data_IF_371941239665
#
_entry.id   IF_371941239665
#
_cell.length_a   1.000
_cell.length_b   1.000
_cell.length_c   1.000
_cell.angle_alpha   90.00
_cell.angle_beta   90.00
_cell.angle_gamma   90.00
#
_symmetry.space_group_name_H-M   'P 1'
#
loop_
_entity.id
_entity.type
_entity.pdbx_description
1 polymer ?
#
# COMPACT_ATOMS: atom_id res chain seq x y z
N UNK A 1 -8.13 15.03 14.60
CA UNK A 1 -8.50 13.98 14.35
C UNK A 1 -9.16 12.49 15.32
N UNK A 2 -10.29 12.17 14.87
CA UNK A 2 -10.77 10.86 15.48
C UNK A 2 -10.43 9.98 14.77
N UNK A 3 -9.63 8.70 15.12
CA UNK A 3 -9.75 7.49 14.13
C UNK A 3 -10.36 6.65 15.05
N UNK A 4 -11.40 6.13 14.74
CA UNK A 4 -12.51 4.99 14.86
C UNK A 4 -12.03 3.61 15.15
N UNK A 5 -12.25 2.97 16.04
CA UNK A 5 -12.11 1.34 16.43
C UNK A 5 -12.54 0.72 15.76
N UNK A 6 -12.20 -0.53 14.54
CA UNK A 6 -13.06 -1.00 13.84
C UNK A 6 -12.81 -2.75 14.61
N UNK A 7 -14.20 -3.48 14.15
CA UNK A 7 -13.81 -4.85 14.61
C UNK A 7 -12.63 -5.89 13.90
N UNK A 8 -12.12 -6.81 14.34
CA UNK A 8 -11.56 -7.28 13.58
C UNK A 8 -12.08 -7.84 12.02
N UNK A 9 -13.03 -8.50 11.84
CA UNK A 9 -13.51 -8.55 10.40
C UNK A 9 -13.71 -7.88 8.98
N UNK A 10 -13.65 -6.26 9.34
CA UNK A 10 -13.94 -5.44 8.72
C UNK A 10 -12.01 -5.43 7.54
N UNK A 11 -11.49 -6.31 8.15
CA UNK A 11 -10.01 -6.58 7.26
C UNK A 11 -10.73 -7.28 6.07
N UNK A 12 -11.66 -8.11 6.32
CA UNK A 12 -12.22 -9.21 4.98
C UNK A 12 -12.87 -8.12 4.20
N UNK A 13 -13.64 -7.00 4.86
CA UNK A 13 -14.90 -6.42 4.11
C UNK A 13 -13.66 -5.34 3.02
N UNK A 14 -13.10 -4.82 3.85
CA UNK A 14 -11.99 -3.98 2.70
C UNK A 14 -11.21 -4.53 1.76
N UNK A 15 -10.96 -6.22 1.46
CA UNK A 15 -10.65 -6.67 0.00
C UNK A 15 -11.69 -6.81 -0.44
N UNK A 16 -13.13 -7.17 -0.15
CA UNK A 16 -14.48 -7.50 -0.77
C UNK A 16 -14.51 -6.01 -1.38
N UNK A 17 -14.87 -4.78 -0.42
CA UNK A 17 -15.05 -3.22 -0.96
C UNK A 17 -13.40 -3.30 -1.79
N UNK A 18 -12.59 -3.23 -1.54
CA UNK A 18 -11.52 -3.04 -2.69
C UNK A 18 -12.24 -3.77 -3.95
N UNK A 19 -12.25 -4.48 -4.01
CA UNK A 19 -12.70 -5.49 -5.43
C UNK A 19 -13.87 -4.92 -5.36
N UNK A 20 -14.74 -4.46 -5.25
CA UNK A 20 -16.04 -3.86 -5.90
C UNK A 20 -15.92 -2.19 -6.41
N UNK A 21 -14.58 -1.84 -5.54
CA UNK A 21 -14.24 -0.60 -6.33
C UNK A 21 -13.90 -0.46 -7.59
N UNK A 22 -12.65 -1.58 -7.62
CA UNK A 22 -11.98 -1.77 -8.80
C UNK A 22 -13.01 -2.41 -10.10
N UNK A 23 -13.89 -3.36 -9.85
CA UNK A 23 -15.01 -3.41 -10.77
C UNK A 23 -15.77 -2.15 -10.79
N UNK A 24 -15.75 -1.64 -10.39
CA UNK A 24 -16.36 -0.06 -10.62
C UNK A 24 -15.92 0.51 -11.54
N UNK A 25 -14.56 0.42 -11.77
CA UNK A 25 -13.76 1.17 -13.17
C UNK A 25 -12.12 0.33 -13.35
N UNK A 26 -11.97 -0.81 -14.19
CA UNK A 26 -11.09 -1.54 -13.48
C UNK A 26 -10.05 -0.79 -14.83
N UNK A 27 -10.39 -0.13 -15.74
CA UNK A 27 -9.37 0.49 -16.65
C UNK A 27 -8.76 1.61 -15.63
N UNK A 28 -9.35 2.29 -15.08
CA UNK A 28 -8.23 3.62 -14.55
C UNK A 28 -7.43 2.90 -13.01
N UNK A 29 -8.41 1.81 -12.29
CA UNK A 29 -7.36 1.62 -11.30
C UNK A 29 -6.06 0.34 -11.45
N UNK A 30 -6.52 -0.42 -13.08
CA UNK A 30 -5.64 -0.75 -13.27
C UNK A 30 -4.51 0.18 -13.79
N UNK A 31 -4.56 0.93 -14.79
CA UNK A 31 -3.69 2.13 -14.82
C UNK A 31 -2.72 2.57 -13.80
N UNK A 32 -3.70 3.32 -12.65
CA UNK A 32 -3.13 3.53 -11.62
C UNK A 32 -1.82 2.59 -10.69
N UNK A 33 -2.35 1.23 -10.69
CA UNK A 33 -1.58 0.89 -9.91
C UNK A 33 -0.20 0.71 -10.95
N UNK A 34 -0.48 0.33 -12.52
CA UNK A 34 0.62 0.17 -13.54
C UNK A 34 1.33 1.09 -13.28
N UNK A 35 1.23 2.50 -13.30
CA UNK A 35 1.94 3.75 -13.20
C UNK A 35 2.35 4.06 -11.72
N UNK A 36 1.85 3.61 -11.01
CA UNK A 36 2.61 3.55 -9.20
C UNK A 36 3.87 2.01 -9.46
N UNK A 37 3.19 0.61 -10.17
CA UNK A 37 4.52 0.05 -10.26
C UNK A 37 6.04 0.20 -11.58
N UNK A 38 5.47 0.85 -12.67
CA UNK A 38 6.10 1.71 -13.45
C UNK A 38 7.31 2.91 -12.57
N UNK A 39 6.20 3.48 -11.84
CA UNK A 39 7.26 4.59 -11.25
C UNK A 39 8.40 4.08 -9.66
N UNK A 40 8.05 2.92 -9.51
CA UNK A 40 8.68 1.80 -8.88
C UNK A 40 9.97 1.48 -9.59
N UNK A 41 9.88 0.74 -10.57
CA UNK A 41 10.60 0.18 -11.06
C UNK A 41 11.96 1.05 -11.64
N UNK A 42 11.21 2.33 -12.43
CA UNK A 42 11.86 3.37 -13.31
C UNK A 42 13.03 3.65 -12.04
N UNK A 43 12.08 4.20 -10.74
CA UNK A 43 13.35 4.49 -9.94
C UNK A 43 14.57 3.16 -9.50
N UNK A 44 13.99 1.98 -9.45
CA UNK A 44 15.12 0.58 -9.20
C UNK A 44 15.88 0.67 -10.46
N UNK A 45 15.89 1.48 -11.54
CA UNK A 45 16.78 1.48 -12.61
C UNK A 45 17.59 1.78 -13.00
N UNK A 46 17.64 3.75 -11.18
CA UNK A 46 17.99 4.66 -11.27
C UNK A 46 19.39 4.12 -11.10
N UNK A 47 20.78 4.83 -11.59
CA UNK A 47 22.12 4.17 -10.92
C UNK A 47 22.21 4.92 -9.51
N UNK A 48 23.39 4.38 -9.08
CA UNK A 48 24.07 5.19 -8.13
C UNK A 48 23.11 4.84 -6.27
N UNK A 49 22.04 4.16 -6.81
CA UNK A 49 21.46 4.20 -5.48
C UNK A 49 19.99 5.46 -5.12
N UNK A 50 20.44 6.55 -6.62
CA UNK A 50 19.75 7.57 -6.55
C UNK A 50 17.75 7.18 -6.66
N UNK A 51 17.41 6.22 -7.17
CA UNK A 51 16.12 5.34 -6.78
C UNK A 51 15.57 5.41 -5.30
N UNK A 52 16.54 4.69 -5.03
CA UNK A 52 16.18 4.34 -3.20
C UNK A 52 16.58 5.73 -2.47
N UNK A 53 16.41 6.64 -2.83
CA UNK A 53 16.27 8.05 -2.60
C UNK A 53 14.97 8.60 -2.86
N UNK A 54 14.61 8.87 -4.46
CA UNK A 54 13.36 9.44 -4.81
C UNK A 54 12.39 8.93 -4.98
N UNK A 55 12.23 7.05 -4.34
CA UNK A 55 11.25 6.62 -4.63
C UNK A 55 10.47 7.28 -2.74
N UNK A 56 10.88 7.08 -2.03
CA UNK A 56 10.57 7.21 -0.45
C UNK A 56 10.43 8.91 -0.54
N UNK A 57 10.53 9.44 -1.21
CA UNK A 57 9.89 10.81 -1.39
C UNK A 57 9.20 11.72 -2.33
N UNK A 58 9.06 10.76 -3.50
CA UNK A 58 8.04 11.02 -4.01
C UNK A 58 6.53 10.29 -3.92
N UNK A 59 6.89 8.86 -3.33
CA UNK A 59 5.43 7.72 -2.99
C UNK A 59 4.44 8.87 -1.89
N UNK A 60 4.92 9.91 -1.22
CA UNK A 60 3.38 10.22 -0.38
C UNK A 60 2.55 11.21 -1.13
N UNK A 61 3.25 11.41 -3.01
CA UNK A 61 2.68 12.40 -3.72
C UNK A 61 1.52 11.12 -4.96
N UNK A 62 2.40 9.98 -4.56
CA UNK A 62 1.33 8.67 -5.75
C UNK A 62 0.59 7.92 -4.85
N UNK A 63 0.43 7.88 -3.55
CA UNK A 63 -0.47 7.56 -3.16
C UNK A 63 -1.39 8.32 -2.90
N UNK A 64 -1.27 9.38 -2.68
CA UNK A 64 -2.37 10.41 -2.60
C UNK A 64 -3.16 10.94 -3.67
N UNK A 65 -2.11 10.92 -5.41
CA UNK A 65 -3.05 10.58 -6.38
C UNK A 65 -3.70 8.92 -6.86
N UNK A 66 -3.02 7.94 -6.19
CA UNK A 66 -4.05 7.00 -6.13
C UNK A 66 -5.49 7.20 -5.14
N UNK A 67 -5.05 7.76 -4.21
CA UNK A 67 -6.17 7.60 -3.45
C UNK A 67 -7.28 8.70 -4.20
N UNK A 68 -7.17 10.05 -4.58
CA UNK A 68 -7.92 10.49 -5.47
C UNK A 68 -8.47 9.96 -6.64
N UNK A 69 -8.32 9.38 -7.48
CA UNK A 69 -8.11 8.04 -8.39
C UNK A 69 -9.74 7.24 -7.76
N UNK A 70 -9.20 6.88 -6.82
CA UNK A 70 -10.53 5.53 -5.80
C UNK A 70 -11.36 6.76 -5.40
N UNK A 71 -11.14 7.82 -4.92
CA UNK A 71 -12.53 9.25 -4.50
C UNK A 71 -13.32 8.97 -5.52
N UNK A 72 -12.47 9.08 -6.79
CA UNK A 72 -13.23 9.87 -7.49
C UNK A 72 -14.39 8.22 -8.51
N UNK A 73 -14.01 7.61 -8.16
CA UNK A 73 -14.73 6.30 -8.86
C UNK A 73 -15.78 6.05 -7.33
N UNK A 74 -15.53 6.10 -6.48
CA UNK A 74 -16.24 5.95 -5.19
C UNK A 74 -17.72 7.02 -5.11
N UNK A 75 -17.14 7.96 -5.89
CA UNK A 75 -17.97 9.34 -5.97
C UNK A 75 -19.14 8.91 -6.97
N UNK A 76 -18.83 8.54 -8.49
CA UNK A 76 -19.37 8.73 -9.46
C UNK A 76 -18.89 7.41 -10.36
N UNK A 77 -18.62 6.03 -9.99
CA UNK A 77 -18.07 5.64 -10.61
C UNK A 77 -17.46 5.16 -12.15
N UNK A 78 -17.80 4.34 -13.34
CA UNK A 78 -17.03 4.88 -14.77
C UNK A 78 -17.74 5.72 -14.98
N UNK A 79 -19.09 6.10 -15.37
CA UNK A 79 -19.58 7.53 -15.71
C UNK A 79 -19.26 8.75 -15.36
N UNK A 80 -18.65 9.08 -14.35
CA UNK A 80 -18.27 10.81 -13.98
C UNK A 80 -17.48 11.18 -14.49
N UNK A 81 -16.55 12.56 -14.60
CA UNK A 81 -15.82 12.82 -14.98
C UNK A 81 -14.57 12.20 -14.66
N UNK A 82 -13.01 12.51 -15.46
CA UNK A 82 -12.00 11.88 -14.66
C UNK A 82 -11.82 12.72 -13.43
N UNK A 83 -11.29 11.82 -12.13
CA UNK A 83 -10.77 12.27 -10.99
C UNK A 83 -9.74 13.00 -11.45
N UNK A 84 -9.88 14.83 -10.87
CA UNK A 84 -8.73 15.25 -10.54
C UNK A 84 -7.62 14.32 -9.33
N UNK A 85 -6.18 13.49 -10.21
CA UNK A 85 -5.35 13.09 -9.63
C UNK A 85 -4.99 14.31 -8.79
N UNK A 86 -4.45 15.32 -8.99
CA UNK A 86 -3.72 15.85 -8.29
C UNK A 86 -4.06 17.15 -6.97
N UNK A 87 -5.44 16.73 -6.80
CA UNK A 87 -6.28 17.15 -5.49
C UNK A 87 -5.33 16.98 -4.73
N UNK A 88 -5.34 18.45 -3.89
CA UNK A 88 -4.42 18.50 -2.17
C UNK A 88 -2.67 18.33 -2.64
N UNK A 89 -2.40 17.56 -3.80
CA UNK A 89 -0.96 17.99 -4.23
C UNK A 89 -0.77 18.69 -4.69
N UNK A 90 -1.36 19.46 -5.62
CA UNK A 90 -0.77 21.05 -5.80
C UNK A 90 -1.06 22.43 -4.51
N UNK A 91 -1.50 22.09 -4.05
CA UNK A 91 -1.76 23.05 -2.69
C UNK A 91 -0.81 22.82 -1.54
N UNK A 92 -0.80 21.47 -1.25
CA UNK A 92 -0.05 20.65 -0.37
C UNK A 92 1.13 19.94 -0.59
N UNK A 93 2.21 20.26 -1.72
CA UNK A 93 3.21 19.63 -2.34
C UNK A 93 4.35 20.03 -1.45
N UNK A 94 4.73 21.20 -0.95
CA UNK A 94 5.90 21.53 -0.07
C UNK A 94 5.59 20.57 1.69
N UNK A 95 4.10 20.27 2.04
CA UNK A 95 4.60 19.21 3.23
C UNK A 95 4.08 18.02 2.65
N UNK A 96 3.83 17.18 1.84
CA UNK A 96 3.97 16.06 0.88
C UNK A 96 5.53 15.76 0.44
N UNK A 97 6.47 16.94 0.11
CA UNK A 97 7.60 16.61 0.03
C UNK A 97 8.29 16.44 1.32
N UNK A 98 7.91 17.26 2.48
CA UNK A 98 8.57 17.23 4.02
C UNK A 98 8.14 15.67 4.02
N UNK A 99 6.93 15.54 4.22
CA UNK A 99 6.77 14.35 4.31
C UNK A 99 7.43 12.74 3.65
N UNK A 100 7.87 12.88 1.88
CA UNK A 100 8.68 12.38 1.47
C UNK A 100 10.33 11.72 1.96
N UNK A 101 10.31 13.78 2.80
CA UNK A 101 11.91 13.74 3.45
C UNK A 101 11.56 12.53 4.87
N UNK A 102 10.55 12.88 5.70
CA UNK A 102 10.46 12.11 6.82
C UNK A 102 10.49 10.50 6.86
N UNK A 103 9.71 9.88 5.24
CA UNK A 103 9.79 8.56 4.85
C UNK A 103 11.50 8.13 4.69
N UNK A 104 11.54 9.42 3.68
CA UNK A 104 13.10 8.64 3.54
C UNK A 104 14.07 8.44 4.74
N UNK A 105 14.04 9.35 5.69
CA UNK A 105 15.15 9.27 7.08
C UNK A 105 14.64 8.06 7.66
N UNK A 106 13.10 7.33 8.03
CA UNK A 106 12.88 6.54 8.37
C UNK A 106 13.39 5.35 7.93
N UNK A 107 13.37 5.12 6.36
CA UNK A 107 14.02 4.18 5.94
C UNK A 107 15.40 4.27 5.81
N UNK A 108 16.18 5.15 5.52
CA UNK A 108 17.71 5.22 5.93
C UNK A 108 17.98 4.65 7.73
N UNK A 109 16.80 5.20 8.70
CA UNK A 109 17.14 4.61 9.96
C UNK A 109 17.16 2.95 10.20
N UNK A 110 15.95 2.61 9.14
CA UNK A 110 15.73 1.31 9.04
C UNK A 110 16.85 0.41 8.39
N UNK A 111 17.80 1.12 7.82
CA UNK A 111 18.94 0.68 7.04
C UNK A 111 19.92 0.39 7.85
N UNK A 112 20.31 1.92 8.20
CA UNK A 112 20.98 1.81 9.57
C UNK A 112 21.10 -0.03 10.68
N UNK A 113 19.91 0.30 11.38
CA UNK A 113 19.85 -0.97 11.83
C UNK A 113 20.03 -2.34 12.05
N UNK A 114 19.56 -2.40 10.43
CA UNK A 114 20.08 -3.16 9.45
C UNK A 114 21.37 -4.13 9.49
N UNK A 115 21.99 -3.27 9.10
CA UNK A 115 23.10 -2.73 9.44
C UNK A 115 24.11 -3.36 10.39
N UNK A 116 23.79 -2.53 12.12
CA UNK A 116 24.14 -2.48 13.48
C UNK A 116 23.73 -3.76 13.85
N UNK A 117 22.48 -4.53 12.95
CA UNK A 117 22.34 -6.16 13.81
C UNK A 117 23.47 -6.85 12.52
N UNK A 118 23.99 -6.44 12.10
CA UNK A 118 25.30 -7.51 11.16
C UNK A 118 24.14 -8.33 9.89
N UNK A 119 23.48 -7.93 9.54
CA UNK A 119 22.64 -8.15 7.99
C UNK A 119 23.25 -7.36 7.23
N UNK A 120 23.99 -8.17 6.32
CA UNK A 120 24.75 -7.38 4.82
C UNK A 120 23.25 -7.46 3.87
N UNK A 121 23.39 -6.71 2.73
CA UNK A 121 22.27 -7.21 1.76
C UNK A 121 22.28 -8.25 0.94
N UNK A 122 23.75 -8.68 0.54
CA UNK A 122 23.60 -10.04 0.47
C UNK A 122 23.96 -11.02 0.32
N UNK A 123 23.32 -11.49 2.14
CA UNK A 123 23.69 -12.47 2.69
C UNK A 123 23.41 -14.26 1.79
N UNK A 124 23.43 -14.75 1.41
CA UNK A 124 23.67 -15.53 0.27
C UNK A 124 23.40 -17.06 0.92
N UNK A 125 23.32 -16.90 2.41
CA UNK A 125 22.96 -18.12 3.11
C UNK A 125 21.43 -18.01 3.49
N UNK A 126 20.75 -19.53 3.22
CA UNK A 126 18.85 -19.84 3.51
C UNK A 126 18.91 -20.01 4.72
N UNK A 127 19.41 -19.92 5.90
CA UNK A 127 19.16 -19.80 7.38
C UNK A 127 19.10 -18.72 7.40
N UNK A 128 19.64 -17.43 7.24
CA UNK A 128 20.21 -16.37 7.48
C UNK A 128 19.63 -15.51 6.84
N UNK A 129 19.12 -16.03 5.90
CA UNK A 129 17.96 -15.17 5.03
C UNK A 129 16.92 -14.76 5.64
N UNK A 130 16.13 -16.12 6.00
CA UNK A 130 15.07 -15.99 6.66
C UNK A 130 14.94 -14.99 8.32
N UNK A 131 16.17 -15.23 8.50
CA UNK A 131 16.02 -14.20 10.05
C UNK A 131 16.51 -12.59 9.40
N UNK A 132 16.70 -12.69 8.52
CA UNK A 132 17.26 -11.11 7.67
C UNK A 132 16.06 -10.59 7.55
N UNK A 133 14.94 -11.54 6.72
CA UNK A 133 13.86 -10.74 6.22
C UNK A 133 12.73 -10.65 7.27
N UNK A 134 12.57 -11.46 8.37
CA UNK A 134 11.75 -10.89 9.78
C UNK A 134 12.33 -9.87 10.17
N UNK A 135 14.03 -9.80 10.88
CA UNK A 135 13.96 -8.09 11.10
C UNK A 135 13.95 -6.97 10.22
N UNK A 136 14.07 -7.24 8.89
CA UNK A 136 13.98 -6.39 8.10
C UNK A 136 12.10 -6.27 8.18
N UNK A 137 11.28 -6.86 7.86
CA UNK A 137 10.24 -6.91 8.05
C UNK A 137 9.48 -6.26 9.42
N UNK A 138 10.29 -6.79 10.91
CA UNK A 138 9.88 -5.87 11.95
C UNK A 138 10.13 -4.76 11.92
N UNK A 139 11.41 -4.09 11.71
CA UNK A 139 11.94 -3.06 11.38
C UNK A 139 10.96 -1.90 10.51
N UNK A 140 10.70 -2.24 9.75
CA UNK A 140 10.21 -1.85 8.33
C UNK A 140 8.59 -1.55 8.79
N UNK A 141 7.79 -2.33 9.99
CA UNK A 141 6.51 -2.27 10.16
C UNK A 141 6.19 -1.05 10.47
N UNK A 142 6.62 -0.44 11.81
CA UNK A 142 6.82 0.70 12.34
C UNK A 142 6.27 1.69 11.33
N UNK A 143 7.35 1.85 10.35
CA UNK A 143 7.00 2.97 9.38
C UNK A 143 5.95 2.65 8.67
N UNK A 144 5.95 1.30 7.88
CA UNK A 144 4.56 1.49 7.44
C UNK A 144 2.99 2.02 7.77
N UNK A 145 3.23 1.41 9.48
CA UNK A 145 2.18 2.21 10.07
C UNK A 145 1.98 3.78 9.95
N UNK A 146 2.97 4.15 10.18
CA UNK A 146 3.43 5.91 10.20
C UNK A 146 2.80 6.36 9.14
N UNK A 147 3.11 5.59 8.00
CA UNK A 147 2.83 6.67 6.64
C UNK A 147 1.62 6.02 6.03
N UNK A 148 1.27 4.77 6.59
CA UNK A 148 -0.01 4.60 5.60
C UNK A 148 -0.96 5.43 5.15
N UNK A 149 -1.45 6.01 7.00
CA UNK A 149 -2.19 7.66 6.10
C UNK A 149 -1.82 8.92 5.65
N UNK A 150 -0.58 8.83 6.63
CA UNK A 150 0.05 10.23 6.60
C UNK A 150 -0.43 10.70 5.49
N UNK A 151 -0.13 10.58 3.94
CA UNK A 151 -0.37 11.52 2.64
C UNK A 151 -1.60 11.67 2.80
N UNK A 152 -2.70 11.27 3.03
CA UNK A 152 -4.42 11.16 2.68
C UNK A 152 -4.51 12.61 3.42
N UNK A 153 -4.03 12.24 4.68
CA UNK A 153 -4.40 12.86 6.28
C UNK A 153 -3.35 14.24 5.63
N UNK A 154 -2.60 14.73 5.68
CA UNK A 154 -1.61 15.53 4.96
C UNK A 154 -2.32 16.67 3.61
N UNK A 155 -3.02 15.89 2.34
CA UNK A 155 -3.20 15.84 0.94
C UNK A 155 -4.49 16.40 1.31
N UNK A 156 -5.43 15.77 2.35
CA UNK A 156 -6.93 15.97 2.43
C UNK A 156 -7.29 16.77 3.19
N UNK A 157 -6.63 16.55 4.62
CA UNK A 157 -6.83 17.51 5.78
C UNK A 157 -5.93 18.34 6.16
N UNK A 158 -4.76 18.44 5.39
CA UNK A 158 -4.13 19.82 5.23
C UNK A 158 -3.39 19.71 6.60
N UNK A 159 -3.47 18.50 7.40
CA UNK A 159 -2.64 18.48 8.82
C UNK A 159 -1.16 18.58 8.52
N UNK A 160 -0.33 19.23 9.63
CA UNK A 160 1.15 19.09 9.29
C UNK A 160 1.85 17.76 9.20
N UNK A 161 3.23 17.77 8.52
CA UNK A 161 3.38 16.18 8.54
C UNK A 161 4.01 15.07 9.44
N UNK A 162 4.15 15.75 10.36
CA UNK A 162 5.04 15.36 11.42
C UNK A 162 3.40 14.70 12.28
N UNK A 163 2.02 15.60 12.84
CA UNK A 163 0.93 15.09 13.34
C UNK A 163 0.43 14.12 12.69
N UNK A 164 0.32 14.14 10.94
CA UNK A 164 -0.14 13.30 10.06
C UNK A 164 0.72 11.76 10.46
N UNK A 165 2.30 12.00 10.46
CA UNK A 165 2.54 10.34 10.87
C UNK A 165 2.16 10.05 11.95
N UNK A 166 1.97 10.77 13.34
CA UNK A 166 1.72 10.43 14.33
C UNK A 166 0.06 9.82 14.12
N UNK A 167 -0.74 10.22 13.86
CA UNK A 167 -2.17 9.63 13.89
C UNK A 167 -2.09 8.89 12.46
N UNK A 168 -1.34 8.40 11.77
CA UNK A 168 -1.60 7.29 10.82
C UNK A 168 -1.32 6.43 11.98
N UNK A 169 0.44 6.54 12.38
CA UNK A 169 0.53 5.20 13.47
C UNK A 169 -0.66 4.84 14.25
N UNK A 170 -0.73 5.84 15.44
CA UNK A 170 -2.29 5.41 16.29
C UNK A 170 -3.06 4.70 15.51
N UNK A 171 -3.88 5.56 14.57
CA UNK A 171 -5.10 4.93 14.11
C UNK A 171 -4.59 3.49 13.68
N UNK A 172 -3.59 3.04 12.58
CA UNK A 172 -3.07 1.77 12.46
C UNK A 172 -3.21 0.77 13.79
N UNK A 173 -2.40 1.17 14.99
CA UNK A 173 -2.51 0.41 16.27
C UNK A 173 -3.44 0.29 16.60
N UNK A 174 -4.31 1.50 16.51
CA UNK A 174 -5.90 1.02 17.47
C UNK A 174 -6.39 -0.40 16.40
N UNK A 175 -6.07 -0.18 14.96
CA UNK A 175 -7.20 -0.91 14.39
C UNK A 175 -6.49 -2.23 14.15
N UNK A 176 -5.29 -2.60 14.55
CA UNK A 176 -4.29 -3.58 13.99
C UNK A 176 -4.86 -4.74 13.92
N UNK A 177 -5.96 -5.34 14.65
CA UNK A 177 -6.68 -6.55 14.46
C UNK A 177 -7.43 -6.34 12.73
N UNK A 178 -7.83 -5.48 12.68
CA UNK A 178 -8.41 -5.38 11.15
C UNK A 178 -7.26 -5.50 10.16
N UNK A 179 -6.55 -4.87 10.21
CA UNK A 179 -5.60 -5.06 9.69
C UNK A 179 -4.39 -6.40 9.37
N UNK A 180 -4.63 -6.76 10.82
CA UNK A 180 -3.48 -8.24 10.54
C UNK A 180 -5.28 -9.28 9.66
N UNK A 181 -6.17 -8.99 9.83
CA UNK A 181 -7.38 -9.92 9.21
C UNK A 181 -7.39 -9.39 7.78
N UNK A 182 -6.66 -8.10 7.46
CA UNK A 182 -6.79 -7.64 5.94
C UNK A 182 -5.67 -8.71 5.38
N UNK A 183 -4.68 -8.20 5.77
CA UNK A 183 -3.40 -9.22 5.49
C UNK A 183 -3.33 -10.43 5.38
N UNK A 184 -4.32 -11.21 6.45
CA UNK A 184 -4.22 -12.74 6.45
C UNK A 184 -4.99 -13.06 5.20
N UNK A 185 -6.35 -12.24 4.66
CA UNK A 185 -7.12 -12.57 3.85
C UNK A 185 -6.21 -12.47 2.45
N UNK A 186 -5.62 -11.33 2.17
CA UNK A 186 -4.66 -11.04 0.57
C UNK A 186 -3.65 -11.96 0.74
N UNK A 187 -2.88 -12.43 1.55
CA UNK A 187 -2.00 -13.82 1.71
C UNK A 187 -2.76 -15.07 1.68
N UNK A 188 -3.79 -15.31 2.10
CA UNK A 188 -4.84 -16.61 1.85
C UNK A 188 -4.62 -16.95 0.26
N UNK A 189 -5.30 -15.38 -0.53
CA UNK A 189 -5.45 -15.49 -2.09
C UNK A 189 -4.31 -15.85 -2.36
N UNK A 190 -3.04 -15.03 -2.14
CA UNK A 190 -1.56 -15.12 -2.65
C UNK A 190 -0.99 -16.59 -2.51
N UNK A 191 -1.41 -17.34 -1.37
CA UNK A 191 -1.19 -18.52 -1.12
C UNK A 191 -1.79 -19.92 -1.99
N UNK A 192 -3.08 -19.57 -1.92
CA UNK A 192 -3.88 -20.46 -2.40
C UNK A 192 -3.16 -20.64 -4.22
N UNK A 193 -3.26 -19.07 -4.81
CA UNK A 193 -3.12 -18.91 -6.56
C UNK A 193 -1.31 -19.88 -6.73
N UNK A 194 -0.59 -19.66 -5.69
CA UNK A 194 1.18 -19.71 -5.76
C UNK A 194 0.75 -21.17 -5.84
N UNK A 195 0.26 -22.05 -4.90
CA UNK A 195 0.25 -23.38 -4.37
C UNK A 195 -0.33 -24.20 -5.71
N UNK A 196 -1.54 -23.59 -6.26
CA UNK A 196 -2.03 -24.03 -7.69
C UNK A 196 -0.80 -23.95 -8.68
N UNK A 197 -0.08 -22.67 -8.55
CA UNK A 197 0.96 -22.38 -9.51
C UNK A 197 2.40 -23.83 -9.82
N UNK A 198 2.43 -23.77 -8.50
CA UNK A 198 3.47 -25.05 -8.28
C UNK A 198 2.74 -26.42 -8.67
N UNK A 199 1.69 -26.54 -7.97
CA UNK A 199 1.12 -27.92 -8.54
C UNK A 199 1.36 -28.01 -10.03
N UNK A 200 0.93 -27.26 -10.66
CA UNK A 200 0.94 -26.97 -12.13
C UNK A 200 2.82 -27.68 -13.03
N UNK A 201 3.86 -27.04 -12.20
CA UNK A 201 4.65 -26.77 -12.19
C UNK A 201 5.04 -28.47 -12.17
N UNK A 202 4.59 -29.55 -11.20
CA UNK A 202 4.80 -30.61 -10.54
C UNK A 202 4.47 -31.46 -11.53
N UNK A 203 3.13 -31.33 -12.42
CA UNK A 203 2.62 -31.99 -13.42
C UNK A 203 3.28 -32.42 -14.38
N UNK A 204 3.73 -30.82 -15.26
CA UNK A 204 4.83 -30.72 -16.21
C UNK A 204 5.65 -29.71 -16.19
N UNK A 205 6.94 -29.75 -16.49
CA UNK A 205 7.94 -28.44 -15.80
C UNK A 205 7.62 -27.57 -16.94
N UNK A 206 7.80 -27.03 -18.08
CA UNK A 206 7.61 -26.26 -19.06
C UNK A 206 6.77 -25.51 -19.34
N UNK A 207 5.39 -26.85 -18.87
CA UNK A 207 3.89 -25.38 -19.44
C UNK A 207 3.66 -25.09 -18.02
N UNK A 208 4.02 -25.73 -16.59
CA UNK A 208 3.88 -25.52 -15.67
C UNK A 208 4.44 -23.81 -15.18
N UNK A 209 5.73 -23.77 -15.10
CA UNK A 209 6.21 -22.88 -15.64
C UNK A 209 6.06 -21.61 -16.18
N UNK A 210 5.01 -22.01 -17.17
CA UNK A 210 4.29 -20.80 -18.33
C UNK A 210 3.08 -20.36 -17.21
N UNK A 211 2.23 -21.26 -16.92
CA UNK A 211 1.14 -21.34 -16.11
C UNK A 211 1.75 -20.45 -15.08
N UNK A 212 2.74 -20.71 -14.01
CA UNK A 212 2.85 -19.99 -12.82
C UNK A 212 3.72 -18.40 -13.15
N UNK A 213 4.31 -18.33 -14.64
CA UNK A 213 4.32 -16.81 -14.79
C UNK A 213 3.00 -16.34 -14.86
N UNK A 214 2.44 -16.70 -16.09
CA UNK A 214 0.82 -15.90 -16.02
C UNK A 214 0.02 -15.54 -14.62
N UNK A 215 0.12 -16.68 -13.85
CA UNK A 215 -0.72 -16.33 -12.43
C UNK A 215 0.24 -15.59 -11.95
N UNK A 216 1.53 -15.38 -11.95
CA UNK A 216 2.22 -14.06 -11.07
C UNK A 216 1.85 -12.84 -11.93
N UNK A 217 1.80 -12.56 -12.97
CA UNK A 217 1.29 -11.43 -13.80
C UNK A 217 0.29 -11.07 -13.36
N UNK A 218 -1.08 -11.84 -13.52
CA UNK A 218 -2.35 -11.61 -13.51
C UNK A 218 -2.47 -11.46 -11.54
N UNK A 219 -2.11 -12.08 -10.80
CA UNK A 219 -1.78 -11.14 -9.44
C UNK A 219 -1.49 -10.09 -9.08
N UNK A 220 -0.52 -9.75 -9.88
CA UNK A 220 -0.11 -7.95 -9.68
C UNK A 220 -0.96 -7.30 -10.50
N UNK A 221 -1.82 -7.83 -11.68
CA UNK A 221 -2.68 -7.02 -12.28
C UNK A 221 -4.17 -7.12 -12.16
N UNK A 222 -4.32 -7.91 -10.90
CA UNK A 222 -5.60 -7.52 -9.98
C UNK A 222 -5.79 -7.27 -8.58
N UNK A 223 -4.20 -7.76 -7.93
CA UNK A 223 -4.57 -7.96 -6.37
C UNK A 223 -3.85 -6.87 -6.35
N UNK A 224 -3.15 -6.07 -7.07
CA UNK A 224 -2.68 -4.58 -7.15
C UNK A 224 -3.28 -3.59 -6.58
N UNK A 225 -4.09 -3.59 -7.78
CA UNK A 225 -5.41 -2.48 -7.74
C UNK A 225 -6.45 -2.78 -6.76
N UNK A 226 -6.88 -3.94 -6.46
CA UNK A 226 -7.48 -4.28 -5.39
C UNK A 226 -7.20 -3.87 -3.96
N UNK A 227 -5.90 -4.14 -3.67
CA UNK A 227 -5.09 -4.11 -2.53
C UNK A 227 -4.98 -2.14 -2.41
N UNK A 228 -4.77 -1.73 -3.69
CA UNK A 228 -5.06 0.09 -3.51
C UNK A 228 -6.04 0.41 -3.03
N UNK A 229 -6.82 0.27 -4.17
CA UNK A 229 -8.65 0.29 -3.18
C UNK A 229 -9.02 -0.60 -1.93
N UNK A 230 -8.46 -0.87 -1.28
CA UNK A 230 -8.78 -1.60 -0.10
C UNK A 230 -8.21 -0.68 0.90
N UNK A 231 -6.65 -0.09 0.49
CA UNK A 231 -5.89 0.72 1.20
C UNK A 231 -7.27 1.97 1.64
N UNK A 232 -7.72 2.76 0.24
CA UNK A 232 -8.24 3.90 0.55
C UNK A 232 -9.77 3.68 1.18
N UNK A 233 -10.39 2.09 1.14
CA UNK A 233 -11.12 2.10 1.58
C UNK A 233 -11.02 2.15 3.04
N UNK A 234 -9.98 1.37 4.21
CA UNK A 234 -9.70 1.49 5.24
C UNK A 234 -9.54 2.69 5.72
N UNK A 235 -8.84 3.77 5.33
CA UNK A 235 -8.93 5.09 5.56
C UNK A 235 -10.17 6.19 5.79
N UNK A 236 -10.88 5.55 4.65
CA UNK A 236 -12.41 6.07 4.97
C UNK A 236 -12.80 5.61 6.11
N UNK A 237 -13.29 4.26 6.36
CA UNK A 237 -13.82 3.47 7.52
C UNK A 237 -12.93 3.80 8.56
N UNK A 238 -11.85 4.14 8.82
CA UNK A 238 -11.63 4.92 9.78
C UNK A 238 -11.39 6.34 10.08
N UNK A 239 -11.32 7.00 9.54
CA UNK A 239 -11.23 8.74 9.43
C UNK A 239 -12.60 9.27 9.12
N UNK A 240 -13.34 8.60 8.56
CA UNK A 240 -14.81 9.11 8.44
C UNK A 240 -15.89 8.92 9.10
N UNK A 241 -16.25 9.74 9.92
CA UNK A 241 -17.93 9.92 10.32
C UNK A 241 -19.01 9.53 9.72
N UNK A 242 -19.22 7.80 10.42
CA UNK A 242 -20.41 7.25 10.07
C UNK A 242 -21.15 8.79 10.68
N UNK A 243 -22.28 9.41 9.44
CA UNK A 243 -22.99 11.09 9.72
C UNK A 243 -24.03 9.44 10.44
N UNK A 244 -24.10 10.73 12.15
CA UNK A 244 -25.20 10.10 13.05
C UNK A 244 -26.37 9.61 12.12
N UNK A 245 -26.87 8.71 12.49
CA UNK A 245 -28.34 7.94 12.81
C UNK A 245 -28.61 9.01 13.43
N UNK A 246 -29.55 10.18 12.83
CA UNK A 246 -30.85 10.85 13.99
C UNK A 246 -31.46 11.11 12.79
N UNK A 247 -32.57 10.26 13.11
CA UNK A 247 -33.77 10.83 12.96
C UNK A 247 -34.10 12.36 13.15
N UNK A 248 -34.75 12.50 12.38
CA UNK A 248 -36.02 13.00 11.97
C UNK A 248 -37.15 13.01 10.36
#
# INVERSE_FOLDING_TARGET
MQARRLPARQGIVWVVAGYRLFRANPPLLTLLAFLYLMAFTVMLLLPAGVGGVLFPVLQPMLVLAIANGCRGIAATGRRGPPPDLLAGIRTRRRELLKLGALQLAGSLLVMLLMFAFGIKPDTEKPDQLLSALALAAALSLPLLLAFWFAPLLTGWHELPPLKSVFFSLVACLRNWRAFVVYAFALAAITLLATTLAVFAVQISENFGQIVAKVVEVLMIIFLLPIFLAGSYISYRDIFTTAVASTND
#
